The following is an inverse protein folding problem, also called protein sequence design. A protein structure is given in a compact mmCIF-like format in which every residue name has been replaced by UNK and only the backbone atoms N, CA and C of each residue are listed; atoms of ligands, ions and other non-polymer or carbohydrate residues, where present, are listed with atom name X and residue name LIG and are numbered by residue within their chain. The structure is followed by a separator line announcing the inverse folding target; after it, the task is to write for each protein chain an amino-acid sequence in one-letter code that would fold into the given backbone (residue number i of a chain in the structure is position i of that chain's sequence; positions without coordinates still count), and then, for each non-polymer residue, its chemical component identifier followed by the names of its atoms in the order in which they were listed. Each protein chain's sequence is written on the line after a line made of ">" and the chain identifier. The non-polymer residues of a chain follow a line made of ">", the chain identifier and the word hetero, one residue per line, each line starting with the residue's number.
data_IF_262578715354
#
_entry.id   IF_262578715354
#
_cell.length_a   1.000
_cell.length_b   1.000
_cell.length_c   1.000
_cell.angle_alpha   90.00
_cell.angle_beta   90.00
_cell.angle_gamma   90.00
#
_symmetry.space_group_name_H-M   'P 1'
#
loop_
_entity.id
_entity.type
_entity.pdbx_description
1 polymer ?
#
# COMPACT_ATOMS: atom_id res chain seq x y z
N UNK A 1 -3.85 -19.18 3.92
CA UNK A 1 -3.21 -17.64 3.53
C UNK A 1 -4.16 -17.42 2.13
N UNK A 2 -4.31 -15.85 2.08
CA UNK A 2 -4.96 -15.64 1.27
C UNK A 2 -4.28 -15.50 0.01
N UNK A 3 -4.69 -15.67 -1.29
CA UNK A 3 -3.95 -16.03 -2.73
C UNK A 3 -5.02 -14.92 -3.90
N UNK A 4 -4.22 -13.85 -4.30
CA UNK A 4 -4.81 -13.12 -5.62
C UNK A 4 -3.73 -13.14 -6.36
N UNK A 5 -4.31 -13.68 -7.48
CA UNK A 5 -3.73 -13.55 -9.07
C UNK A 5 -3.90 -11.69 -8.81
N UNK A 6 -2.84 -11.28 -10.19
CA UNK A 6 -2.37 -9.91 -10.56
C UNK A 6 -3.70 -9.27 -10.63
N UNK A 7 -4.84 -10.00 -11.38
CA UNK A 7 -6.12 -9.25 -11.67
C UNK A 7 -6.81 -8.63 -10.53
N UNK A 8 -7.02 -10.35 -9.52
CA UNK A 8 -7.63 -9.94 -8.16
C UNK A 8 -6.78 -9.05 -7.24
N UNK A 9 -5.80 -8.68 -7.54
CA UNK A 9 -5.28 -7.69 -7.09
C UNK A 9 -5.77 -6.33 -7.31
N UNK A 10 -5.85 -6.03 -8.95
CA UNK A 10 -6.05 -4.79 -8.95
C UNK A 10 -7.68 -5.06 -8.42
N UNK A 11 -8.61 -5.90 -8.39
CA UNK A 11 -9.98 -6.21 -8.63
C UNK A 11 -10.17 -5.40 -6.86
N UNK A 12 -9.54 -5.78 -6.20
CA UNK A 12 -9.37 -5.77 -4.68
C UNK A 12 -9.73 -3.99 -4.36
N UNK A 13 -8.43 -3.38 -4.96
CA UNK A 13 -8.19 -1.89 -5.13
C UNK A 13 -9.79 -1.49 -5.60
N UNK A 14 -9.72 -2.03 -6.57
CA UNK A 14 -11.33 -1.25 -6.91
C UNK A 14 -12.66 -1.31 -6.08
N UNK A 15 -12.46 -2.36 -5.55
CA UNK A 15 -13.63 -2.92 -4.73
C UNK A 15 -13.95 -1.60 -3.28
N UNK A 16 -12.63 -1.91 -2.73
CA UNK A 16 -11.90 -1.19 -1.72
C UNK A 16 -12.59 0.80 -2.04
N UNK A 17 -12.01 1.48 -2.99
CA UNK A 17 -12.28 2.24 -3.10
C UNK A 17 -13.80 2.92 -3.14
N UNK A 18 -14.01 1.61 -4.13
CA UNK A 18 -15.97 1.45 -4.45
C UNK A 18 -16.70 1.67 -2.90
N UNK A 19 -16.27 0.86 -2.06
CA UNK A 19 -16.48 0.51 -0.87
C UNK A 19 -16.55 1.98 -0.13
N UNK A 20 -15.17 2.90 0.08
CA UNK A 20 -15.18 3.74 0.75
C UNK A 20 -15.54 4.83 0.37
N UNK A 21 -16.01 5.07 -1.43
CA UNK A 21 -17.17 6.02 -1.98
C UNK A 21 -18.24 5.72 -1.68
N UNK A 22 -18.57 4.41 -1.04
CA UNK A 22 -20.15 4.29 -0.51
C UNK A 22 -20.26 5.14 0.91
N UNK A 23 -19.32 4.43 1.38
CA UNK A 23 -19.43 5.01 3.19
C UNK A 23 -18.75 6.48 3.36
N UNK A 24 -17.67 7.01 2.60
CA UNK A 24 -17.39 8.56 3.08
C UNK A 24 -17.53 9.59 2.10
N UNK A 25 -17.28 10.72 2.48
CA UNK A 25 -17.56 11.71 1.73
C UNK A 25 -15.95 11.66 1.35
N UNK A 26 -15.83 11.85 0.20
CA UNK A 26 -13.89 11.83 -0.13
C UNK A 26 -13.81 12.60 -1.36
N UNK A 27 -13.01 14.20 -1.28
CA UNK A 27 -12.31 14.49 -1.98
C UNK A 27 -12.28 14.26 -3.68
N UNK A 28 -12.91 14.76 -4.38
CA UNK A 28 -12.64 14.51 -5.89
C UNK A 28 -11.23 14.34 -6.24
N UNK A 29 -10.53 15.21 -5.96
CA UNK A 29 -8.85 14.86 -6.59
C UNK A 29 -8.92 13.49 -5.96
N UNK A 30 -9.07 13.00 -5.00
CA UNK A 30 -8.51 11.84 -4.04
C UNK A 30 -9.52 10.39 -5.48
N UNK A 31 -10.08 11.06 -5.60
CA UNK A 31 -10.96 9.85 -6.19
C UNK A 31 -10.94 9.77 -7.64
N UNK A 32 -10.68 11.05 -8.56
CA UNK A 32 -9.67 10.68 -10.12
C UNK A 32 -8.66 10.05 -9.67
N UNK A 33 -7.41 10.78 -8.64
CA UNK A 33 -5.97 10.17 -9.02
C UNK A 33 -6.39 8.49 -8.50
N UNK A 34 -6.98 7.46 -8.09
CA UNK A 34 -7.50 6.27 -7.84
C UNK A 34 -7.51 6.19 -8.83
N UNK A 35 -8.57 6.44 -9.60
CA UNK A 35 -9.69 5.64 -10.73
C UNK A 35 -8.52 5.58 -11.73
N UNK A 36 -7.50 7.19 -12.30
CA UNK A 36 -6.51 6.65 -12.83
C UNK A 36 -5.77 6.15 -12.87
N UNK A 37 -5.15 5.50 -11.65
CA UNK A 37 -4.39 4.28 -11.52
C UNK A 37 -4.69 3.21 -11.81
N UNK A 38 -6.29 3.10 -11.30
CA UNK A 38 -6.67 1.93 -11.17
C UNK A 38 -6.94 1.90 -13.10
N UNK A 39 -7.51 2.45 -13.93
CA UNK A 39 -6.86 2.11 -15.70
C UNK A 39 -5.90 2.83 -15.93
N UNK A 40 -4.43 2.57 -15.19
CA UNK A 40 -3.21 2.98 -15.69
C UNK A 40 -2.42 1.38 -16.16
N UNK A 41 -2.78 0.43 -17.06
CA UNK A 41 -2.30 -0.73 -17.34
C UNK A 41 -0.55 -1.22 -17.38
N UNK A 42 0.14 0.15 -17.42
CA UNK A 42 1.55 0.65 -17.49
C UNK A 42 1.90 0.63 -16.14
N UNK A 43 1.06 0.65 -14.98
CA UNK A 43 1.50 0.40 -13.70
C UNK A 43 0.98 -0.76 -12.79
N UNK A 44 0.70 -1.46 -13.50
CA UNK A 44 0.15 -2.88 -12.55
C UNK A 44 1.35 -3.76 -12.57
N UNK A 45 1.55 -4.82 -11.66
CA UNK A 45 2.23 -5.96 -12.00
C UNK A 45 1.65 -7.31 -12.33
N UNK A 46 2.13 -7.89 -13.72
CA UNK A 46 1.48 -9.12 -13.72
C UNK A 46 2.10 -10.67 -13.34
N UNK A 47 2.13 -9.92 -12.10
CA UNK A 47 2.79 -11.04 -10.82
C UNK A 47 2.31 -10.77 -9.57
N UNK A 48 1.92 -11.64 -8.88
CA UNK A 48 1.97 -11.54 -7.25
C UNK A 48 3.14 -12.25 -6.27
N UNK A 49 3.45 -11.94 -5.11
CA UNK A 49 4.59 -12.41 -4.38
C UNK A 49 3.59 -12.77 -2.77
N UNK A 50 4.15 -13.60 -2.09
CA UNK A 50 4.28 -13.76 -0.73
C UNK A 50 4.30 -11.71 -0.32
N UNK A 51 3.72 -11.65 0.56
CA UNK A 51 3.92 -10.25 0.99
C UNK A 51 3.39 -10.13 2.48
N UNK A 52 4.23 -9.73 3.04
CA UNK A 52 4.21 -9.33 4.64
C UNK A 52 2.29 -8.69 5.04
N UNK A 53 2.56 -7.73 4.42
CA UNK A 53 1.19 -7.00 4.27
C UNK A 53 0.38 -5.94 4.76
N UNK A 54 1.00 -5.69 6.07
CA UNK A 54 1.56 -4.57 6.38
C UNK A 54 2.65 -4.37 7.26
N UNK A 55 3.62 -3.82 6.24
CA UNK A 55 4.93 -3.60 6.57
C UNK A 55 5.93 -2.56 6.45
N UNK A 56 5.97 -1.90 8.20
CA UNK A 56 6.52 -0.61 8.16
C UNK A 56 7.76 -0.91 9.20
N UNK A 57 8.66 0.42 9.38
CA UNK A 57 9.50 0.21 10.44
C UNK A 57 9.12 -0.25 11.72
N UNK A 58 7.42 -0.18 12.25
CA UNK A 58 7.19 -0.45 13.48
C UNK A 58 7.35 -2.34 14.35
N UNK A 59 7.34 -2.72 12.25
CA UNK A 59 7.04 -4.52 12.32
C UNK A 59 8.31 -4.94 11.86
N UNK A 60 9.69 -4.06 11.98
CA UNK A 60 10.78 -5.00 11.34
C UNK A 60 11.63 -4.27 12.85
N UNK A 61 12.54 -5.58 12.81
CA UNK A 61 13.39 -6.18 13.84
C UNK A 61 14.60 -5.74 13.50
N UNK A 62 15.42 -4.79 14.40
CA UNK A 62 16.96 -4.44 13.90
C UNK A 62 17.65 -5.33 15.03
N UNK A 63 18.95 -5.51 14.98
CA UNK A 63 19.84 -5.68 16.00
C UNK A 63 20.35 -4.10 15.94
N UNK A 64 21.56 -4.72 17.36
CA UNK A 64 22.48 -3.07 17.69
C UNK A 64 23.14 -2.80 16.38
N UNK A 65 23.14 -3.10 15.88
CA UNK A 65 23.57 -2.29 14.38
C UNK A 65 22.86 -1.81 13.13
N UNK A 66 21.74 -1.74 13.67
CA UNK A 66 20.77 -1.47 12.66
C UNK A 66 20.46 -2.64 11.69
N UNK A 67 20.99 -4.00 11.17
CA UNK A 67 20.63 -4.75 10.62
C UNK A 67 19.44 -5.66 10.63
N UNK A 68 18.61 -5.90 9.94
CA UNK A 68 16.98 -6.48 10.17
C UNK A 68 17.66 -7.74 10.33
N UNK A 69 16.82 -7.90 11.54
CA UNK A 69 17.26 -9.64 12.07
C UNK A 69 15.49 -10.31 12.37
N UNK A 70 14.56 -9.69 11.85
CA UNK A 70 13.32 -10.05 11.39
C UNK A 70 12.13 -9.23 11.41
N UNK A 71 10.99 -9.63 11.26
CA UNK A 71 9.70 -8.83 11.08
C UNK A 71 8.50 -9.53 12.03
N UNK A 72 7.75 -9.08 12.13
CA UNK A 72 6.55 -9.21 13.28
C UNK A 72 4.83 -8.96 12.94
N UNK A 73 4.12 -9.12 13.11
CA UNK A 73 2.73 -9.06 13.00
C UNK A 73 2.15 -8.97 11.64
N UNK A 74 2.47 -10.46 11.01
CA UNK A 74 1.86 -11.40 10.25
C UNK A 74 0.32 -11.39 9.94
N UNK A 75 -0.37 -11.05 10.59
CA UNK A 75 -2.25 -10.98 10.43
C UNK A 75 -2.06 -10.79 9.10
N UNK A 76 -1.80 -9.49 8.00
CA UNK A 76 -2.16 -9.07 7.27
C UNK A 76 -1.50 -10.27 5.91
N UNK A 77 -0.79 -11.18 6.51
CA UNK A 77 -0.25 -11.80 5.18
C UNK A 77 -0.45 -12.75 4.01
N UNK A 78 -0.38 -12.38 2.97
CA UNK A 78 -0.86 -13.15 1.17
C UNK A 78 -0.24 -12.97 0.70
N UNK A 79 -0.77 -14.16 -0.80
CA UNK A 79 -0.20 -13.41 -1.86
C UNK A 79 -0.97 -12.44 -2.60
N UNK A 80 0.09 -11.50 -2.94
CA UNK A 80 -0.80 -10.21 -3.67
C UNK A 80 0.12 -9.50 -4.51
N UNK A 81 -0.11 -7.92 -4.71
CA UNK A 81 0.99 -6.82 -5.55
C UNK A 81 2.19 -6.64 -4.60
N UNK A 82 3.27 -7.02 -4.73
CA UNK A 82 4.62 -6.63 -4.03
C UNK A 82 4.85 -5.16 -3.37
N UNK A 83 4.43 -4.22 -4.36
CA UNK A 83 4.29 -3.03 -3.51
C UNK A 83 3.94 -2.35 -2.51
N UNK A 84 3.04 -3.06 -1.91
CA UNK A 84 2.42 -3.82 -1.12
C UNK A 84 3.37 -3.15 -0.09
N UNK A 85 4.41 -3.98 0.23
CA UNK A 85 5.29 -3.90 1.21
C UNK A 85 6.53 -2.99 0.89
N UNK A 86 6.46 -1.77 0.08
CA UNK A 86 7.01 -1.10 -0.19
C UNK A 86 6.56 0.24 -0.13
N UNK A 87 5.11 0.66 0.22
CA UNK A 87 4.80 2.20 0.56
C UNK A 87 5.16 3.01 1.19
N UNK A 88 5.07 2.12 3.06
CA UNK A 88 5.64 2.39 3.95
C UNK A 88 7.05 3.05 3.86
N UNK A 89 7.84 2.57 3.58
CA UNK A 89 9.04 2.91 3.02
C UNK A 89 9.30 3.74 2.25
N UNK A 90 8.74 4.23 1.45
CA UNK A 90 8.43 6.01 0.99
C UNK A 90 7.91 6.83 1.77
N UNK A 91 7.18 6.25 2.84
CA UNK A 91 6.16 7.23 3.25
C UNK A 91 7.36 8.07 4.35
N UNK A 92 8.31 6.83 4.83
CA UNK A 92 9.39 7.48 5.87
C UNK A 92 10.60 7.67 5.63
N UNK A 93 11.17 7.41 4.42
CA UNK A 93 12.45 8.02 3.86
C UNK A 93 12.62 8.49 2.25
N UNK A 94 11.39 8.61 1.54
CA UNK A 94 11.12 9.28 0.53
C UNK A 94 11.21 9.23 -0.66
N UNK A 95 11.97 9.35 -1.93
CA UNK A 95 12.02 9.06 -3.28
C UNK A 95 13.28 8.35 -3.24
N UNK A 96 14.37 9.55 -2.26
CA UNK A 96 15.66 8.73 -2.33
C UNK A 96 16.19 7.54 -1.58
N UNK A 97 15.16 7.30 -0.43
CA UNK A 97 15.19 5.96 0.44
C UNK A 97 14.75 4.76 -0.69
N UNK A 98 13.30 5.00 -1.16
CA UNK A 98 12.82 4.64 -2.37
C UNK A 98 13.95 4.05 -3.41
N UNK A 99 14.14 4.64 -4.10
CA UNK A 99 15.64 4.50 -5.02
C UNK A 99 16.66 3.07 -4.82
N UNK A 100 17.19 3.72 -3.44
CA UNK A 100 18.28 2.70 -2.90
C UNK A 100 17.25 1.73 -2.86
N UNK A 101 16.12 1.40 -2.17
CA UNK A 101 15.90 0.13 -1.67
C UNK A 101 15.36 -0.47 -3.51
N UNK A 102 14.78 0.10 -4.02
CA UNK A 102 14.63 -1.14 -5.33
C UNK A 102 15.83 -0.90 -5.91
N UNK A 103 17.10 -0.51 -6.62
CA UNK A 103 18.12 -0.65 -6.41
C UNK A 103 18.94 -2.20 -5.96
N UNK A 104 18.71 -1.82 -4.81
CA UNK A 104 19.20 -2.97 -3.92
C UNK A 104 18.26 -4.25 -3.72
N UNK A 105 16.97 -4.09 -3.93
CA UNK A 105 16.24 -4.60 -4.23
C UNK A 105 16.18 -5.83 -5.49
N UNK A 106 16.37 -5.40 -6.57
CA UNK A 106 16.71 -5.81 -7.78
C UNK A 106 18.25 -6.26 -7.99
N UNK A 107 19.00 -5.75 -7.38
CA UNK A 107 20.08 -6.79 -7.30
C UNK A 107 20.22 -7.68 -6.67
N UNK A 108 19.50 -7.86 -5.37
CA UNK A 108 18.89 -9.07 -4.57
C UNK A 108 18.03 -9.87 -5.04
N UNK A 109 17.78 -9.71 -6.32
CA UNK A 109 17.07 -10.52 -7.32
C UNK A 109 15.31 -10.61 -7.10
N UNK A 110 15.19 -9.61 -6.92
CA UNK A 110 13.98 -9.20 -6.45
C UNK A 110 13.09 -8.74 -7.66
N UNK A 111 11.83 -9.03 -8.44
CA UNK A 111 11.19 -9.25 -9.75
C UNK A 111 10.99 -7.64 -9.36
N UNK A 112 11.66 -6.85 -10.27
CA UNK A 112 10.97 -5.47 -10.62
C UNK A 112 9.73 -4.95 -12.07
N UNK A 113 9.45 -4.01 -12.25
CA UNK A 113 8.39 -3.76 -13.52
C UNK A 113 8.81 -2.18 -13.69
N UNK A 114 9.11 -1.22 -15.24
CA UNK A 114 9.70 0.10 -14.99
C UNK A 114 8.71 1.22 -14.59
N UNK A 115 7.27 1.04 -13.66
CA UNK A 115 6.80 1.95 -13.41
C UNK A 115 6.80 1.26 -11.58
N UNK A 116 7.43 0.57 -11.29
CA UNK A 116 7.27 -0.24 -9.79
C UNK A 116 7.49 1.25 -8.54
N UNK A 117 8.13 1.63 -9.14
CA UNK A 117 8.40 3.05 -8.22
C UNK A 117 7.21 4.37 -8.27
N UNK A 118 6.51 4.26 -9.35
CA UNK A 118 5.37 4.86 -9.64
C UNK A 118 3.99 4.60 -8.85
N UNK A 119 4.49 3.40 -9.57
CA UNK A 119 3.23 2.23 -9.04
C UNK A 119 3.08 2.33 -7.45
N UNK A 120 3.81 2.19 -6.57
CA UNK A 120 4.54 2.71 -4.96
C UNK A 120 3.83 3.68 -4.42
N UNK A 121 3.83 4.87 -4.65
CA UNK A 121 3.77 6.00 -4.59
C UNK A 121 1.95 6.08 -5.12
N UNK A 122 1.58 5.41 -5.30
CA UNK A 122 -0.04 5.43 -5.85
C UNK A 122 -0.56 4.50 -4.75
N UNK A 123 0.31 3.26 -4.44
CA UNK A 123 -0.18 2.15 -3.37
C UNK A 123 -0.05 2.89 -2.18
N UNK A 124 1.00 4.37 -1.91
CA UNK A 124 1.29 5.20 -0.60
C UNK A 124 -0.08 6.04 -0.31
N UNK A 125 -0.41 6.53 -1.40
CA UNK A 125 -2.12 7.49 -1.41
C UNK A 125 -3.07 6.60 -1.22
N UNK A 126 -3.11 5.16 -1.99
CA UNK A 126 -4.35 4.66 -1.76
C UNK A 126 -4.48 4.07 -0.17
N UNK A 127 -3.00 4.49 0.68
CA UNK A 127 -3.35 3.87 2.01
C UNK A 127 -4.52 4.85 2.63
N UNK A 128 -4.68 5.60 2.61
CA UNK A 128 -6.12 6.58 2.88
C UNK A 128 -6.90 5.49 3.20
N UNK A 129 -7.63 5.05 1.72
CA UNK A 129 -8.84 4.17 1.91
C UNK A 129 -8.74 2.72 2.52
N UNK A 130 -7.46 2.20 2.70
CA UNK A 130 -6.55 1.25 3.79
C UNK A 130 -7.81 1.54 5.29
N UNK A 131 -6.90 2.73 5.60
CA UNK A 131 -6.86 3.74 6.60
C UNK A 131 -8.62 3.75 7.21
N UNK A 132 -8.81 4.14 5.91
CA UNK A 132 -10.65 4.38 6.46
C UNK A 132 -11.60 3.07 6.39
N UNK A 133 -11.29 2.05 5.45
CA UNK A 133 -12.05 0.77 5.82
C UNK A 133 -11.53 0.00 6.69
N UNK A 134 -10.40 0.39 7.33
CA UNK A 134 -10.01 -0.49 8.45
C UNK A 134 -10.68 0.06 10.02
N UNK A 135 -11.01 1.91 9.77
CA UNK A 135 -11.44 2.30 10.94
C UNK A 135 -12.75 2.27 11.16
N UNK A 136 -13.51 1.91 9.63
CA UNK A 136 -14.86 1.77 9.88
C UNK A 136 -15.35 0.06 10.19
N UNK A 137 -14.50 -0.74 10.13
CA UNK A 137 -14.42 -2.12 10.68
C UNK A 137 -14.14 -2.04 12.06
N UNK A 138 -13.34 -1.53 12.62
CA UNK A 138 -12.65 -1.71 13.87
C UNK A 138 -14.08 -1.03 14.82
N UNK A 139 -14.75 0.10 14.55
CA UNK A 139 -16.18 0.73 15.20
C UNK A 139 -15.59 1.46 16.38
N UNK A 140 -14.00 1.76 16.06
CA UNK A 140 -13.55 2.62 16.78
C UNK A 140 -13.84 3.95 16.32
N UNK A 141 -14.40 4.84 17.08
CA UNK A 141 -14.93 6.49 16.95
C UNK A 141 -13.51 7.16 16.70
N UNK A 142 -12.24 7.80 17.29
CA UNK A 142 -11.11 8.45 16.87
C UNK A 142 -10.83 7.97 15.45
N UNK A 143 -10.66 6.85 15.24
CA UNK A 143 -9.96 5.93 14.00
C UNK A 143 -11.12 6.62 12.84
N UNK A 144 -12.40 6.31 13.24
CA UNK A 144 -13.52 6.73 11.95
C UNK A 144 -13.29 8.51 11.93
N UNK A 145 -13.50 8.98 12.95
CA UNK A 145 -12.83 10.79 12.52
C UNK A 145 -11.48 11.32 11.98
N UNK A 146 -10.69 10.46 12.44
CA UNK A 146 -9.65 10.50 11.67
C UNK A 146 -9.68 10.36 10.15
N UNK A 147 -10.05 9.44 9.59
CA UNK A 147 -10.36 8.91 8.15
C UNK A 147 -10.82 9.94 7.66
N UNK A 148 -12.19 10.21 8.43
CA UNK A 148 -13.24 11.00 7.41
C UNK A 148 -12.60 12.16 7.20
N UNK A 149 -12.15 12.95 8.31
CA UNK A 149 -10.80 13.96 8.05
C UNK A 149 -9.87 13.57 6.89
N UNK A 150 -9.02 12.81 6.91
CA UNK A 150 -8.04 12.45 5.83
C UNK A 150 -9.08 12.49 4.30
N UNK A 151 -10.05 11.46 4.18
CA UNK A 151 -10.27 11.92 2.70
C UNK A 151 -11.35 12.59 2.44
N UNK A 152 -11.72 13.93 3.17
CA UNK A 152 -12.32 15.01 2.86
C UNK A 152 -10.94 16.15 2.29
N UNK A 153 -10.16 15.87 3.32
CA UNK A 153 -8.92 17.01 2.82
C UNK A 153 -8.73 16.81 1.24
N UNK A 154 -8.02 17.82 1.00
CA UNK A 154 -7.33 17.61 -0.35
C UNK A 154 -5.67 16.66 -0.10
N UNK A 155 -5.22 16.37 -0.60
CA UNK A 155 -4.00 15.57 -0.79
C UNK A 155 -2.24 16.50 -1.74
#
# INVERSE_FOLDING_TARGET
>A
MLIRTPTQARQKVADDVDRVRREFVVNDKRLHRWQRWLDDDSSWPDFSVVVHGDLYVGHVLIDNTERVSGMIDWSEARVDDPAIDMAAHLMVFGEEGLAKLLLTYEAAGGRVWPRLAHHIAERLAFGAVTYALFALDSGNEEYLAAAKAQLAAAE
#
